data_IF_439747277414
#
_entry.id   IF_439747277414
#
_cell.length_a   1.000
_cell.length_b   1.000
_cell.length_c   1.000
_cell.angle_alpha   90.00
_cell.angle_beta   90.00
_cell.angle_gamma   90.00
#
_symmetry.space_group_name_H-M   'P 1'
#
loop_
_entity.id
_entity.type
_entity.pdbx_description
1 polymer ?
#
# COMPACT_ATOMS: atom_id res chain seq x y z
N UNK A 1 -67.96 9.40 67.00
CA UNK A 1 -68.94 8.20 67.01
C UNK A 1 -68.07 8.08 65.75
N UNK A 2 -67.60 7.08 65.35
CA UNK A 2 -67.68 6.57 63.87
C UNK A 2 -66.75 6.59 62.87
N UNK A 3 -65.74 6.77 62.36
CA UNK A 3 -65.07 5.50 61.76
C UNK A 3 -65.39 5.58 60.33
N UNK A 4 -64.26 5.34 59.59
CA UNK A 4 -63.75 4.65 58.21
C UNK A 4 -63.46 6.34 56.96
N UNK A 5 -62.72 6.12 56.32
CA UNK A 5 -61.54 5.41 55.40
C UNK A 5 -61.33 5.44 54.53
N UNK A 6 -59.66 6.12 54.45
CA UNK A 6 -58.67 5.61 53.60
C UNK A 6 -59.29 6.84 51.58
N UNK A 7 -58.00 7.53 51.07
CA UNK A 7 -57.30 7.25 50.22
C UNK A 7 -56.13 7.91 49.85
N UNK A 8 -55.09 7.07 50.13
CA UNK A 8 -53.11 7.49 49.89
C UNK A 8 -53.32 8.42 48.35
N UNK A 9 -52.27 9.22 48.43
CA UNK A 9 -51.23 9.19 47.33
C UNK A 9 -51.25 11.24 47.19
N UNK A 10 -50.45 11.83 47.02
CA UNK A 10 -49.03 11.74 46.91
C UNK A 10 -48.60 12.78 45.88
N UNK A 11 -47.53 13.58 46.46
CA UNK A 11 -46.79 14.90 45.84
C UNK A 11 -45.72 15.09 46.54
N UNK A 12 -44.68 14.97 46.06
CA UNK A 12 -43.40 15.64 45.93
C UNK A 12 -42.59 15.56 47.07
N UNK A 13 -40.82 15.47 46.98
CA UNK A 13 -40.05 16.61 47.86
C UNK A 13 -39.40 17.20 46.27
N UNK A 14 -38.16 18.57 47.04
CA UNK A 14 -37.28 19.01 45.80
C UNK A 14 -36.46 18.36 45.39
N UNK A 15 -35.93 18.84 44.48
CA UNK A 15 -34.54 18.73 43.66
C UNK A 15 -33.25 18.56 44.61
N UNK A 16 -32.15 17.87 45.02
CA UNK A 16 -30.40 17.63 45.06
C UNK A 16 -30.29 16.68 44.30
N UNK A 17 -29.11 16.88 43.44
CA UNK A 17 -28.81 15.69 42.79
C UNK A 17 -28.63 16.20 41.61
N UNK A 18 -26.90 16.75 40.87
CA UNK A 18 -26.32 16.35 39.40
C UNK A 18 -25.20 16.77 39.31
N UNK A 19 -24.37 15.84 39.96
CA UNK A 19 -22.29 16.60 40.17
C UNK A 19 -22.40 15.88 38.85
N UNK A 20 -21.63 17.54 37.95
CA UNK A 20 -20.70 16.83 36.70
C UNK A 20 -19.81 15.89 37.06
N UNK A 21 -19.86 14.99 36.15
CA UNK A 21 -18.45 14.05 35.64
C UNK A 21 -18.91 13.24 34.48
N UNK A 22 -18.37 13.77 33.52
CA UNK A 22 -17.48 13.33 32.93
C UNK A 22 -16.88 13.31 31.54
N UNK A 23 -15.43 13.95 31.76
CA UNK A 23 -14.13 14.22 31.08
C UNK A 23 -13.08 13.03 31.18
N UNK A 24 -13.19 12.36 32.32
CA UNK A 24 -12.24 11.71 32.50
C UNK A 24 -11.18 10.21 31.27
N UNK A 25 -13.12 9.74 30.96
CA UNK A 25 -12.55 8.41 30.43
C UNK A 25 -12.34 8.52 28.77
N UNK A 26 -12.34 9.58 28.12
CA UNK A 26 -12.15 9.95 26.56
C UNK A 26 -10.76 10.49 26.31
N UNK A 27 -9.84 11.17 27.48
CA UNK A 27 -8.61 11.43 27.52
C UNK A 27 -7.86 10.27 27.59
N UNK A 28 -7.93 9.82 28.93
CA UNK A 28 -7.38 8.28 29.11
C UNK A 28 -7.33 7.03 28.03
N UNK A 29 -8.72 7.17 27.11
CA UNK A 29 -8.16 5.92 26.28
C UNK A 29 -7.66 7.02 25.07
N UNK A 30 -7.40 7.95 24.15
CA UNK A 30 -7.04 8.56 24.00
C UNK A 30 -5.24 8.47 24.29
N UNK A 31 -4.87 8.76 25.32
CA UNK A 31 -3.84 8.50 25.94
C UNK A 31 -3.06 7.14 25.25
N UNK A 32 -3.70 6.14 25.72
CA UNK A 32 -3.39 4.87 26.11
C UNK A 32 -3.47 4.43 24.56
N UNK A 33 -4.07 4.66 23.70
CA UNK A 33 -3.96 4.61 22.05
C UNK A 33 -3.04 5.30 21.22
N UNK A 34 -3.25 6.40 21.67
CA UNK A 34 -1.65 6.96 21.80
C UNK A 34 -0.21 6.55 21.75
N UNK A 35 -0.70 5.81 23.02
CA UNK A 35 0.99 5.30 23.33
C UNK A 35 1.26 3.98 22.73
N UNK A 36 -0.20 3.13 22.45
CA UNK A 36 -0.16 1.66 21.79
C UNK A 36 0.34 1.74 20.13
N UNK A 37 -0.08 3.42 19.70
CA UNK A 37 0.72 3.10 18.09
C UNK A 37 2.33 3.92 18.28
N UNK A 38 2.71 4.80 19.40
CA UNK A 38 3.99 5.37 19.48
C UNK A 38 4.93 4.39 19.84
N UNK A 39 4.80 3.10 20.38
CA UNK A 39 5.80 2.40 20.88
C UNK A 39 6.15 1.71 19.98
N UNK A 40 5.06 0.46 19.23
CA UNK A 40 5.63 0.12 17.55
C UNK A 40 6.64 1.15 16.53
N UNK A 41 6.02 2.19 16.45
CA UNK A 41 7.04 3.42 15.92
C UNK A 41 8.44 3.62 16.65
N UNK A 42 8.38 3.91 17.77
CA UNK A 42 10.10 3.73 18.50
C UNK A 42 10.71 2.71 18.18
N UNK A 43 10.39 1.41 18.41
CA UNK A 43 10.72 -0.09 17.93
C UNK A 43 11.11 0.21 16.31
N UNK A 44 10.69 0.63 15.64
CA UNK A 44 10.96 0.78 14.33
C UNK A 44 12.15 1.43 14.00
N UNK A 45 12.23 2.84 14.76
CA UNK A 45 13.38 3.46 14.35
C UNK A 45 14.29 2.88 15.17
N UNK A 46 14.34 2.20 16.20
CA UNK A 46 15.45 2.29 17.17
C UNK A 46 16.12 0.25 16.29
N UNK A 47 15.24 -0.35 15.82
CA UNK A 47 15.84 -1.58 15.35
C UNK A 47 15.72 -1.90 14.03
N UNK A 48 14.43 -1.07 13.30
CA UNK A 48 14.41 -1.52 11.68
C UNK A 48 14.87 -0.56 10.62
N UNK A 49 14.79 0.64 11.25
CA UNK A 49 15.96 1.62 9.95
C UNK A 49 16.85 1.47 10.04
N UNK A 50 18.03 0.85 11.12
CA UNK A 50 19.37 0.42 11.06
C UNK A 50 19.67 -0.64 10.01
N UNK A 51 18.43 -1.81 9.99
CA UNK A 51 18.85 -2.79 8.59
C UNK A 51 18.81 -2.40 7.71
N UNK A 52 18.13 -0.88 7.24
CA UNK A 52 17.67 -0.39 5.14
C UNK A 52 19.38 0.22 5.31
N UNK A 53 19.86 0.74 6.21
CA UNK A 53 21.15 1.60 6.00
C UNK A 53 22.33 0.68 6.11
N UNK A 54 22.37 -0.66 6.81
CA UNK A 54 23.32 -1.44 7.20
C UNK A 54 24.10 -2.15 5.66
N UNK A 55 25.53 -1.52 5.38
CA UNK A 55 26.18 -2.05 4.76
C UNK A 55 25.83 -3.49 4.45
N UNK A 56 26.10 -4.31 2.94
CA UNK A 56 25.70 -6.01 3.05
C UNK A 56 26.77 -6.23 1.82
N UNK A 57 26.91 -4.85 1.36
CA UNK A 57 27.77 -5.13 -0.14
C UNK A 57 27.83 -3.93 -0.84
N UNK A 58 28.38 -4.12 -2.35
CA UNK A 58 28.14 -3.21 -3.73
C UNK A 58 27.93 -3.53 -4.86
N UNK A 59 27.24 -3.39 -6.04
CA UNK A 59 26.90 -4.08 -6.95
C UNK A 59 28.50 -3.84 -8.11
N UNK A 60 28.38 -5.28 -8.09
CA UNK A 60 30.07 -5.38 -8.54
C UNK A 60 31.22 -6.23 -7.80
N UNK A 61 30.58 -6.30 -6.79
CA UNK A 61 31.72 -7.00 -5.69
C UNK A 61 31.15 -8.74 -5.62
N UNK A 62 32.08 -9.25 -5.85
CA UNK A 62 31.57 -11.12 -5.46
C UNK A 62 31.39 -11.41 -4.22
N UNK A 63 31.36 -10.17 -3.23
CA UNK A 63 30.58 -10.69 -1.90
C UNK A 63 29.46 -9.73 -1.84
N UNK A 64 28.34 -9.86 -0.88
CA UNK A 64 27.96 -9.27 -0.57
C UNK A 64 26.44 -8.22 -1.71
N UNK A 65 25.27 -8.22 -1.06
CA UNK A 65 24.58 -7.51 -1.55
C UNK A 65 24.21 -6.34 -1.83
N UNK A 66 23.30 -5.20 -2.08
CA UNK A 66 24.03 -4.00 -1.94
C UNK A 66 23.00 -3.78 -0.47
N UNK A 67 22.82 -2.48 0.02
CA UNK A 67 21.97 -1.90 1.11
C UNK A 67 20.83 -1.83 0.39
N UNK A 68 19.36 -2.06 1.23
CA UNK A 68 18.27 -1.60 1.15
C UNK A 68 17.77 -0.17 0.63
N UNK A 69 18.51 0.35 1.38
CA UNK A 69 18.70 2.02 0.96
C UNK A 69 19.09 2.30 -0.55
N UNK A 70 20.11 1.50 -0.72
CA UNK A 70 20.85 1.67 -2.45
C UNK A 70 19.29 2.05 -3.52
N UNK A 71 18.59 1.01 -3.46
CA UNK A 71 17.82 0.58 -4.37
C UNK A 71 16.54 1.66 -3.93
N UNK A 72 16.37 1.37 -2.28
CA UNK A 72 14.65 1.67 -2.04
C UNK A 72 14.98 3.27 -1.73
N UNK A 73 15.78 4.18 -2.03
CA UNK A 73 15.99 5.80 -1.81
C UNK A 73 15.44 6.18 -2.98
N UNK A 74 16.17 5.68 -4.37
CA UNK A 74 15.55 6.50 -5.55
C UNK A 74 15.67 5.65 -6.89
N UNK A 75 16.24 4.55 -6.46
CA UNK A 75 15.62 3.02 -7.96
C UNK A 75 14.10 2.99 -7.79
N UNK A 76 13.87 2.38 -7.00
CA UNK A 76 12.70 2.36 -6.72
C UNK A 76 11.50 2.91 -6.17
N UNK A 77 11.00 3.75 -6.95
CA UNK A 77 9.92 4.43 -6.93
C UNK A 77 8.44 4.03 -6.89
N UNK A 78 8.14 2.93 -6.55
CA UNK A 78 7.11 2.06 -7.08
C UNK A 78 7.17 0.80 -5.47
N UNK A 79 6.17 1.26 -4.85
CA UNK A 79 5.65 1.23 -3.35
C UNK A 79 6.64 0.79 -2.20
N UNK A 80 7.61 0.59 -2.49
CA UNK A 80 8.79 0.65 -1.20
C UNK A 80 10.07 1.86 -1.58
N UNK A 81 9.30 3.03 -1.05
CA UNK A 81 10.19 3.99 -1.26
C UNK A 81 10.45 4.94 0.01
N UNK A 82 11.74 4.98 0.52
CA UNK A 82 12.36 5.62 1.76
C UNK A 82 12.93 6.79 1.37
N UNK A 83 12.57 7.93 2.22
CA UNK A 83 13.32 9.01 2.16
C UNK A 83 14.59 8.83 2.34
N UNK A 84 15.50 9.84 1.28
CA UNK A 84 16.96 9.76 1.64
C UNK A 84 17.74 10.42 2.81
N UNK A 85 18.20 9.70 3.70
CA UNK A 85 19.13 9.99 4.98
C UNK A 85 19.35 11.44 4.94
N UNK A 86 19.48 11.84 5.79
CA UNK A 86 20.53 13.31 6.09
C UNK A 86 21.42 12.78 6.51
N UNK A 87 22.56 13.52 5.93
CA UNK A 87 24.07 13.19 6.11
C UNK A 87 24.32 13.94 7.48
N UNK A 88 24.76 12.97 8.72
CA UNK A 88 24.97 13.29 9.93
C UNK A 88 26.65 13.27 9.85
N UNK A 89 28.39 13.42 10.84
CA UNK A 89 28.96 13.22 11.20
C UNK A 89 28.98 11.87 11.43
N UNK A 90 28.24 10.65 11.68
CA UNK A 90 28.45 9.73 11.75
C UNK A 90 27.78 8.87 10.58
N UNK A 91 27.41 8.97 9.89
CA UNK A 91 26.72 8.84 8.48
C UNK A 91 25.36 9.48 8.49
N UNK A 92 24.62 8.83 7.59
CA UNK A 92 22.95 9.12 6.90
C UNK A 92 22.31 8.30 8.32
N UNK A 93 21.40 9.38 8.11
CA UNK A 93 20.03 8.92 9.47
C UNK A 93 19.36 9.75 9.00
N UNK A 94 18.10 9.03 9.68
CA UNK A 94 16.83 9.84 9.10
C UNK A 94 16.11 10.99 10.40
N UNK A 95 15.72 11.72 10.07
CA UNK A 95 15.20 12.79 11.15
C UNK A 95 13.76 11.85 11.30
N UNK A 96 12.85 12.43 12.31
CA UNK A 96 11.71 11.78 13.39
C UNK A 96 10.54 12.47 11.88
N UNK A 97 10.42 13.55 11.44
CA UNK A 97 9.47 13.80 10.29
C UNK A 97 9.55 12.23 9.23
N UNK A 98 11.02 12.28 8.46
CA UNK A 98 11.26 11.47 7.30
C UNK A 98 10.77 9.59 8.01
N UNK A 99 11.51 9.51 9.41
CA UNK A 99 10.88 8.47 10.30
C UNK A 99 9.46 8.12 9.64
N UNK A 100 8.67 8.75 10.15
CA UNK A 100 7.16 8.40 10.21
C UNK A 100 6.82 8.34 8.49
N UNK A 101 7.23 9.10 7.86
CA UNK A 101 6.94 8.82 6.45
C UNK A 101 7.21 7.50 5.69
N UNK A 102 8.58 7.06 6.45
CA UNK A 102 9.04 5.76 5.66
C UNK A 102 8.33 4.64 6.47
N UNK A 103 8.25 4.92 8.06
CA UNK A 103 6.91 4.02 8.96
C UNK A 103 5.92 3.88 7.73
N UNK A 104 5.07 4.74 7.57
CA UNK A 104 3.59 4.91 6.52
C UNK A 104 3.80 3.95 5.47
N UNK A 105 4.97 3.74 4.46
CA UNK A 105 5.12 3.01 3.42
C UNK A 105 5.67 1.51 3.81
N UNK A 106 6.70 1.36 4.86
CA UNK A 106 6.82 -0.15 5.69
C UNK A 106 5.17 -0.49 5.58
N UNK A 107 4.87 0.37 6.71
CA UNK A 107 3.22 -0.89 7.55
C UNK A 107 2.85 -0.86 6.25
N UNK A 108 2.52 -0.58 5.07
CA UNK A 108 1.59 -0.60 3.80
C UNK A 108 2.40 -2.59 3.61
N UNK A 109 3.38 -2.45 3.97
CA UNK A 109 4.02 -3.90 3.22
C UNK A 109 3.93 -5.02 4.17
N UNK A 110 3.30 -4.76 5.73
CA UNK A 110 2.96 -5.68 6.74
C UNK A 110 1.43 -6.46 6.38
N UNK A 111 1.31 -7.78 7.23
CA UNK A 111 -0.33 -7.75 7.72
C UNK A 111 0.22 -8.35 9.42
N UNK A 112 -0.39 -7.86 10.00
CA UNK A 112 -0.38 -8.18 11.48
C UNK A 112 -1.33 -9.24 11.79
N UNK A 113 -2.16 -9.76 10.90
CA UNK A 113 -2.93 -10.93 11.21
C UNK A 113 -2.17 -12.15 10.75
N UNK A 114 -1.64 -11.56 10.20
CA UNK A 114 -0.44 -13.21 9.63
C UNK A 114 0.69 -12.75 8.91
N UNK A 115 1.61 -12.24 10.35
CA UNK A 115 2.75 -11.28 10.03
C UNK A 115 3.54 -12.57 8.89
N UNK A 116 3.51 -13.59 8.93
CA UNK A 116 4.88 -14.46 8.02
C UNK A 116 4.64 -14.58 6.42
N UNK A 117 2.82 -14.27 6.44
CA UNK A 117 2.45 -13.68 5.04
C UNK A 117 2.83 -11.66 4.35
N UNK A 118 3.57 -10.96 5.13
CA UNK A 118 3.88 -9.81 4.57
C UNK A 118 4.90 -9.72 3.38
N UNK A 119 4.47 -8.42 2.76
CA UNK A 119 5.77 -8.76 1.54
C UNK A 119 6.60 -8.00 2.52
N UNK A 120 6.93 -7.45 3.43
CA UNK A 120 8.08 -7.07 4.29
C UNK A 120 9.25 -7.76 4.42
N UNK A 121 8.59 -9.40 4.90
CA UNK A 121 9.26 -10.45 5.14
C UNK A 121 9.45 -10.86 4.03
N UNK A 122 8.60 -11.10 2.94
CA UNK A 122 8.92 -12.07 1.82
C UNK A 122 9.91 -11.84 1.00
N UNK A 123 10.30 -10.31 0.61
CA UNK A 123 11.15 -9.96 -0.09
C UNK A 123 12.07 -10.37 0.06
N UNK A 124 13.16 -10.06 0.93
CA UNK A 124 14.48 -10.32 1.75
C UNK A 124 14.63 -11.85 1.48
N UNK A 125 13.66 -12.81 1.97
CA UNK A 125 13.65 -14.06 2.15
C UNK A 125 13.99 -14.82 1.06
N UNK A 126 14.85 -16.29 1.02
CA UNK A 126 15.36 -16.93 -0.32
C UNK A 126 14.24 -17.43 -0.45
N UNK A 127 14.12 -17.61 -1.96
CA UNK A 127 12.74 -18.35 -2.81
C UNK A 127 12.85 -19.96 -2.05
N UNK A 128 13.69 -20.25 -1.97
CA UNK A 128 13.76 -21.90 -1.12
C UNK A 128 13.74 -21.82 0.63
N UNK A 129 13.40 -20.77 1.27
CA UNK A 129 12.57 -20.78 2.30
C UNK A 129 11.34 -19.86 2.18
N UNK A 130 10.54 -20.32 0.96
CA UNK A 130 9.38 -19.45 0.66
C UNK A 130 8.94 -18.13 0.25
N UNK A 131 10.47 -17.66 0.10
CA UNK A 131 10.61 -15.83 -0.24
C UNK A 131 10.10 -15.85 -1.78
N UNK A 132 9.73 -14.13 -1.99
CA UNK A 132 9.42 -13.59 -3.10
C UNK A 132 10.80 -13.53 -3.95
N UNK A 133 10.26 -13.43 -5.20
CA UNK A 133 11.48 -12.70 -6.70
C UNK A 133 11.84 -11.39 -5.64
N UNK A 134 13.02 -10.95 -5.63
CA UNK A 134 13.34 -9.95 -5.46
C UNK A 134 14.74 -9.36 -6.30
N UNK A 135 14.75 -8.23 -6.93
CA UNK A 135 15.77 -7.44 -7.76
C UNK A 135 16.91 -7.85 -7.41
N UNK A 136 17.19 -6.82 -5.78
CA UNK A 136 18.44 -6.53 -5.11
C UNK A 136 18.92 -7.91 -4.90
N UNK A 137 18.13 -9.21 -4.77
CA UNK A 137 18.85 -10.24 -3.95
C UNK A 137 17.62 -10.50 -2.68
N UNK A 138 18.52 -11.54 -1.95
CA UNK A 138 17.62 -12.11 -0.83
C UNK A 138 18.55 -12.26 0.30
N UNK A 139 18.02 -11.17 0.92
CA UNK A 139 19.00 -10.75 2.14
C UNK A 139 19.49 -12.02 3.46
N UNK A 140 18.05 -12.66 3.47
CA UNK A 140 17.88 -14.42 4.65
C UNK A 140 17.66 -15.27 3.43
N UNK A 141 18.83 -16.40 4.18
CA UNK A 141 18.55 -17.48 3.54
C UNK A 141 17.25 -18.44 4.52
N UNK A 142 17.06 -18.10 5.16
CA UNK A 142 16.00 -18.98 6.29
C UNK A 142 14.95 -18.01 6.89
N UNK A 143 13.59 -18.40 7.03
CA UNK A 143 13.00 -17.64 8.75
C UNK A 143 13.88 -17.77 9.61
N UNK A 144 14.91 -18.08 10.57
CA UNK A 144 15.48 -18.22 11.45
C UNK A 144 16.50 -17.06 11.62
N UNK A 145 16.67 -16.52 10.46
CA UNK A 145 17.71 -15.53 10.54
C UNK A 145 17.01 -14.65 11.46
N UNK A 146 18.45 -13.85 12.38
CA UNK A 146 17.93 -12.26 13.05
C UNK A 146 17.47 -11.64 12.81
N UNK A 147 17.50 -11.14 11.76
CA UNK A 147 17.12 -9.84 11.16
C UNK A 147 15.67 -10.52 10.91
N UNK A 148 15.38 -11.59 9.87
CA UNK A 148 13.58 -11.41 9.79
C UNK A 148 13.17 -11.69 11.16
N UNK A 149 13.78 -12.34 12.29
CA UNK A 149 13.22 -12.66 13.59
C UNK A 149 12.64 -11.20 14.05
N UNK A 150 13.80 -10.03 13.92
CA UNK A 150 13.71 -7.96 14.54
C UNK A 150 12.48 -7.90 13.84
N UNK A 151 12.34 -7.94 12.50
CA UNK A 151 11.11 -7.36 11.49
C UNK A 151 9.53 -8.43 12.34
N UNK A 152 9.98 -9.85 12.02
CA UNK A 152 8.86 -10.60 12.34
C UNK A 152 7.93 -10.20 14.07
N UNK A 153 8.62 -9.94 14.52
CA UNK A 153 8.21 -9.73 16.65
C UNK A 153 7.80 -8.49 16.23
N UNK A 154 8.56 -7.15 15.55
CA UNK A 154 7.98 -6.10 15.32
C UNK A 154 6.44 -5.91 14.72
N UNK A 155 6.09 -6.83 13.46
CA UNK A 155 5.08 -6.95 12.91
C UNK A 155 4.02 -7.83 14.08
N UNK A 156 4.25 -8.43 14.93
CA UNK A 156 3.69 -9.29 15.54
C UNK A 156 2.97 -8.43 17.34
N UNK A 157 3.75 -7.05 16.86
CA UNK A 157 3.34 -6.13 17.54
C UNK A 157 2.48 -5.13 17.04
N UNK A 158 2.87 -4.99 16.29
CA UNK A 158 1.68 -3.86 15.57
C UNK A 158 -0.13 -4.32 16.15
N UNK A 159 -0.46 -3.62 15.97
CA UNK A 159 -2.33 -3.66 16.22
C UNK A 159 -3.04 -4.07 15.34
N UNK A 160 -3.60 -4.89 14.98
CA UNK A 160 -3.84 -5.91 14.00
C UNK A 160 -5.21 -5.26 13.33
N UNK A 161 -5.58 -4.49 14.69
CA UNK A 161 -6.81 -4.03 13.70
C UNK A 161 -6.44 -2.71 12.59
N UNK A 162 -5.19 -1.73 12.97
CA UNK A 162 -4.52 -0.94 11.92
C UNK A 162 -3.93 -1.84 11.16
N UNK A 163 -3.18 -2.54 11.06
CA UNK A 163 -2.32 -3.55 10.41
C UNK A 163 -2.53 -4.84 9.52
N UNK A 164 -3.62 -5.10 9.18
CA UNK A 164 -3.95 -6.16 8.89
C UNK A 164 -4.71 -5.54 7.18
N UNK A 165 -4.17 -5.95 6.16
CA UNK A 165 -4.94 -5.72 4.86
C UNK A 165 -6.41 -6.18 4.96
N UNK A 166 -7.44 -5.57 4.15
CA UNK A 166 -9.01 -5.86 4.30
C UNK A 166 -8.93 -7.30 3.34
N UNK A 167 -9.65 -7.86 4.28
CA UNK A 167 -9.56 -9.36 3.98
C UNK A 167 -10.74 -9.56 2.56
N UNK A 168 -11.72 -8.24 2.60
CA UNK A 168 -11.70 -8.66 1.40
C UNK A 168 -11.58 -8.93 -0.16
N UNK A 169 -11.41 -9.52 -1.05
CA UNK A 169 -11.21 -10.10 -2.24
C UNK A 169 -11.22 -9.05 -3.10
N UNK A 170 -10.78 -8.15 -2.77
CA UNK A 170 -10.93 -6.94 -3.91
C UNK A 170 -10.24 -7.55 -5.18
N UNK A 171 -10.68 -8.02 -5.79
CA UNK A 171 -10.41 -8.20 -7.27
C UNK A 171 -10.97 -7.35 -8.47
N UNK A 172 -9.99 -6.42 -9.49
CA UNK A 172 -10.52 -6.00 -10.58
C UNK A 172 -10.99 -6.92 -11.24
N UNK A 173 -11.84 -6.80 -12.17
CA UNK A 173 -12.34 -7.56 -13.20
C UNK A 173 -12.21 -7.66 -14.54
N UNK A 174 -12.84 -8.30 -15.11
CA UNK A 174 -12.15 -8.60 -16.47
C UNK A 174 -13.13 -7.57 -17.56
N UNK A 175 -14.30 -7.60 -16.92
CA UNK A 175 -15.44 -6.66 -17.78
C UNK A 175 -15.31 -5.22 -17.86
N UNK A 176 -14.67 -4.59 -16.47
CA UNK A 176 -14.19 -3.29 -16.59
C UNK A 176 -12.93 -3.17 -17.69
N UNK A 177 -11.88 -3.50 -17.43
CA UNK A 177 -11.00 -4.32 -18.15
C UNK A 177 -10.99 -3.59 -19.69
N UNK A 178 -12.18 -4.46 -20.35
CA UNK A 178 -12.29 -4.65 -21.31
C UNK A 178 -13.17 -3.86 -22.52
N UNK A 179 -14.19 -2.88 -21.38
CA UNK A 179 -15.13 -2.26 -21.71
C UNK A 179 -14.45 -0.51 -21.56
N UNK A 180 -13.33 -0.45 -20.43
CA UNK A 180 -13.62 0.71 -19.95
C UNK A 180 -11.50 0.83 -20.33
N UNK A 181 -11.19 0.33 -19.80
CA UNK A 181 -9.54 0.69 -19.46
C UNK A 181 -9.19 0.30 -20.87
N UNK A 182 -9.10 -0.77 -21.37
CA UNK A 182 -8.81 -1.16 -22.34
C UNK A 182 -8.74 -0.12 -23.90
N UNK A 183 -10.02 -0.22 -23.98
CA UNK A 183 -10.38 1.24 -25.40
C UNK A 183 -10.15 2.37 -25.24
N UNK A 184 -9.86 2.80 -23.21
CA UNK A 184 -9.96 4.51 -23.41
C UNK A 184 -8.97 4.48 -23.26
N UNK A 185 -8.14 3.91 -21.92
CA UNK A 185 -7.08 3.94 -21.18
C UNK A 185 -6.07 3.72 -22.42
N UNK A 186 -5.52 2.52 -22.53
CA UNK A 186 -4.61 1.56 -23.04
C UNK A 186 -4.76 1.97 -24.65
N UNK A 187 -5.43 1.51 -25.80
CA UNK A 187 -5.63 2.45 -26.85
C UNK A 187 -5.65 3.38 -27.24
N UNK A 188 -5.78 4.42 -26.74
CA UNK A 188 -5.84 5.63 -26.42
C UNK A 188 -4.33 6.71 -26.02
N UNK A 189 -4.15 7.75 -26.77
CA UNK A 189 -3.09 8.33 -26.06
C UNK A 189 -4.06 9.71 -25.88
N UNK A 190 -2.92 9.69 -24.88
CA UNK A 190 -3.76 11.78 -23.95
C UNK A 190 -2.56 12.59 -24.50
N UNK A 191 -3.29 13.58 -24.79
CA UNK A 191 -2.53 14.62 -25.09
C UNK A 191 -1.19 14.94 -26.45
N UNK A 192 -1.49 13.63 -27.15
CA UNK A 192 -1.12 13.26 -28.01
C UNK A 192 -0.02 12.45 -27.88
N UNK A 193 0.29 12.19 -26.93
CA UNK A 193 1.22 11.08 -25.95
C UNK A 193 1.17 9.72 -27.20
N UNK A 194 2.28 8.94 -26.68
CA UNK A 194 1.48 7.32 -27.45
C UNK A 194 0.80 6.81 -26.74
N UNK A 195 -0.55 5.88 -27.45
CA UNK A 195 -0.86 4.69 -26.42
C UNK A 195 -0.05 3.92 -26.05
N UNK A 196 -0.69 2.82 -24.80
CA UNK A 196 -0.33 2.17 -24.03
C UNK A 196 0.30 1.07 -24.89
N UNK A 197 -0.38 0.68 -25.73
CA UNK A 197 -0.56 -0.37 -26.61
C UNK A 197 0.50 -0.56 -27.58
N UNK A 198 1.18 0.62 -27.46
CA UNK A 198 2.24 0.91 -29.22
C UNK A 198 3.51 0.57 -28.21
N UNK A 199 3.57 -0.06 -26.92
CA UNK A 199 4.84 -0.74 -26.23
C UNK A 199 4.96 -1.75 -25.70
N UNK A 200 3.03 -1.88 -25.35
CA UNK A 200 2.51 -2.83 -24.39
C UNK A 200 1.70 -4.06 -25.30
N UNK A 201 1.56 -4.07 -26.31
CA UNK A 201 0.84 -4.83 -27.08
C UNK A 201 1.16 -6.25 -26.98
N UNK A 202 2.76 -7.26 -26.55
CA UNK A 202 3.28 -8.08 -26.65
C UNK A 202 4.41 -8.16 -25.52
N UNK A 203 5.20 -9.50 -25.41
CA UNK A 203 6.04 -9.63 -24.33
C UNK A 203 5.45 -9.77 -23.32
N UNK A 204 6.92 -9.58 -22.62
CA UNK A 204 6.46 -9.47 -20.84
C UNK A 204 5.71 -8.55 -19.91
N UNK A 205 6.01 -7.75 -20.90
CA UNK A 205 4.78 -6.49 -20.71
C UNK A 205 3.40 -6.32 -20.97
N UNK A 206 2.94 -7.50 -22.17
CA UNK A 206 1.90 -7.59 -23.02
C UNK A 206 0.62 -7.39 -22.37
N UNK A 207 0.21 -6.02 -21.69
CA UNK A 207 -0.68 -6.03 -20.68
C UNK A 207 -1.87 -5.25 -21.22
N UNK A 208 -1.42 -4.51 -22.86
CA UNK A 208 -2.18 -3.99 -23.74
C UNK A 208 -2.53 -4.36 -25.13
N UNK A 209 -3.18 -5.46 -25.39
CA UNK A 209 -2.81 -6.34 -26.37
C UNK A 209 -3.48 -5.65 -27.85
N UNK A 210 -3.29 -6.07 -29.29
CA UNK A 210 -4.00 -5.62 -30.21
C UNK A 210 -4.54 -6.62 -31.15
N UNK A 211 -5.17 -6.61 -31.97
CA UNK A 211 -5.72 -7.51 -33.31
C UNK A 211 -4.29 -8.05 -33.72
N UNK A 212 -4.62 -9.21 -34.31
CA UNK A 212 -3.35 -9.59 -35.09
C UNK A 212 -3.52 -8.86 -36.47
N UNK A 213 -2.43 -8.18 -37.31
CA UNK A 213 -2.16 -8.12 -38.55
C UNK A 213 -3.64 -6.20 -38.50
N UNK A 214 -3.64 -6.11 -37.30
CA UNK A 214 -4.97 -4.87 -37.67
C UNK A 214 -6.99 -5.14 -37.45
N UNK A 215 -6.43 -6.67 -37.67
CA UNK A 215 -7.79 -6.93 -37.09
C UNK A 215 -8.64 -6.67 -35.87
N UNK A 216 -9.87 -6.96 -35.76
CA UNK A 216 -10.24 -6.74 -34.71
C UNK A 216 -9.70 -7.45 -33.37
N UNK A 217 -9.80 -7.25 -31.98
CA UNK A 217 -8.61 -7.83 -30.74
C UNK A 217 -10.05 -9.12 -30.63
N UNK A 218 -9.57 -10.32 -30.14
CA UNK A 218 -10.47 -11.31 -30.01
C UNK A 218 -10.61 -11.11 -27.91
N UNK A 219 -11.31 -11.33 -27.48
CA UNK A 219 -11.48 -11.40 -26.19
C UNK A 219 -10.43 -12.71 -25.79
N UNK A 220 -10.14 -13.54 -26.30
CA UNK A 220 -9.17 -14.59 -25.68
C UNK A 220 -7.95 -13.69 -25.57
N UNK A 221 -7.62 -13.24 -26.48
CA UNK A 221 -6.39 -12.11 -26.62
C UNK A 221 -6.44 -11.09 -25.54
N UNK A 222 -7.76 -10.26 -25.72
CA UNK A 222 -7.54 -9.30 -24.28
C UNK A 222 -7.59 -10.02 -22.96
N UNK A 223 -8.27 -10.92 -22.68
CA UNK A 223 -8.03 -12.00 -21.32
C UNK A 223 -6.49 -12.35 -20.83
N UNK A 224 -5.33 -12.84 -21.81
CA UNK A 224 -4.35 -13.00 -21.80
C UNK A 224 -3.80 -11.05 -21.63
N UNK A 225 -4.17 -10.38 -21.81
CA UNK A 225 -3.74 -8.61 -21.74
C UNK A 225 -3.91 -8.74 -20.33
N UNK A 226 -5.25 -8.95 -19.91
CA UNK A 226 -5.38 -8.79 -18.28
C UNK A 226 -5.03 -9.56 -17.48
N UNK A 227 -4.71 -10.82 -17.73
CA UNK A 227 -3.59 -11.73 -16.98
C UNK A 227 -2.38 -11.15 -16.48
N UNK A 228 -1.53 -10.10 -17.86
CA UNK A 228 -0.48 -9.90 -17.64
C UNK A 228 -1.11 -8.31 -17.04
N UNK A 229 -2.00 -7.40 -16.68
CA UNK A 229 -1.95 -6.26 -16.19
C UNK A 229 -2.59 -6.58 -14.97
N UNK A 230 -2.60 -7.46 -14.33
CA UNK A 230 -2.81 -7.75 -12.77
C UNK A 230 -1.78 -8.21 -11.89
N UNK A 231 -0.80 -8.78 -12.78
CA UNK A 231 0.59 -8.61 -11.40
C UNK A 231 1.24 -7.36 -11.74
N UNK A 232 0.41 -5.99 -12.48
CA UNK A 232 0.77 -4.79 -12.04
C UNK A 232 -0.13 -4.33 -11.47
N UNK A 233 -0.95 -4.84 -10.65
CA UNK A 233 -1.96 -4.31 -10.00
C UNK A 233 -1.72 -4.70 -8.39
N UNK A 234 -2.09 -4.23 -7.75
CA UNK A 234 -1.97 -4.38 -6.19
C UNK A 234 -3.64 -4.31 -6.02
N UNK A 235 -4.80 -5.25 -5.48
CA UNK A 235 -5.76 -5.05 -5.58
C UNK A 235 -6.15 -4.52 -4.34
N UNK A 236 -7.29 -3.98 -3.84
CA UNK A 236 -7.33 -2.50 -3.00
C UNK A 236 -6.53 -1.65 -2.84
N UNK A 237 -5.02 -1.46 -3.55
CA UNK A 237 -4.47 -0.61 -3.46
C UNK A 237 -3.36 0.20 -4.42
N UNK A 238 -4.24 1.24 -4.99
CA UNK A 238 -3.62 1.78 -6.09
C UNK A 238 -2.81 2.13 -6.11
N UNK A 239 -2.13 2.78 -4.70
CA UNK A 239 -0.97 3.68 -4.47
C UNK A 239 0.33 2.88 -4.47
N UNK A 240 -0.04 1.40 -4.53
CA UNK A 240 1.27 0.57 -4.68
C UNK A 240 1.21 -0.52 -6.31
N UNK A 241 -0.14 -0.41 -6.81
CA UNK A 241 -0.15 -0.12 -8.20
C UNK A 241 0.83 -0.03 -8.96
N UNK A 242 1.09 -0.98 -10.01
CA UNK A 242 2.45 -0.24 -10.61
C UNK A 242 2.24 0.16 -12.08
N UNK A 243 0.49 -0.49 -12.36
CA UNK A 243 0.38 -0.24 -13.68
C UNK A 243 -0.45 1.72 -13.37
N UNK A 244 -0.65 2.11 -12.34
CA UNK A 244 -0.81 3.65 -11.81
C UNK A 244 0.36 4.18 -11.67
N UNK A 245 1.82 3.90 -10.68
CA UNK A 245 2.94 4.70 -10.75
C UNK A 245 3.59 5.31 -11.54
N UNK A 246 4.18 4.24 -12.94
CA UNK A 246 4.77 4.11 -13.42
C UNK A 246 4.49 5.30 -14.46
N UNK A 247 2.78 5.18 -15.05
CA UNK A 247 2.70 6.71 -16.05
C UNK A 247 2.60 8.00 -15.71
N UNK A 248 2.33 7.60 -13.79
CA UNK A 248 2.38 9.03 -13.35
C UNK A 248 3.28 9.80 -13.17
N UNK A 249 3.68 10.79 -13.49
CA UNK A 249 4.25 11.97 -13.20
C UNK A 249 5.18 12.09 -11.87
N UNK A 250 6.85 12.31 -12.03
CA UNK A 250 7.40 11.92 -10.50
C UNK A 250 6.81 13.30 -9.47
N UNK A 251 6.34 14.51 -10.00
CA UNK A 251 5.81 15.89 -9.16
C UNK A 251 4.76 15.28 -8.50
N UNK A 252 3.89 14.09 -9.22
CA UNK A 252 2.73 13.38 -8.77
C UNK A 252 2.99 12.00 -7.78
N UNK A 253 3.91 12.14 -7.45
CA UNK A 253 4.33 11.07 -6.75
C UNK A 253 4.83 9.47 -7.56
N UNK A 254 4.47 9.79 -8.87
CA UNK A 254 4.85 8.65 -10.02
C UNK A 254 6.11 7.89 -10.03
N UNK A 255 6.72 7.33 -10.55
CA UNK A 255 7.72 6.87 -10.60
C UNK A 255 9.02 7.24 -11.56
N UNK A 256 10.16 7.63 -11.98
CA UNK A 256 11.11 7.57 -12.85
C UNK A 256 11.62 6.53 -13.49
N UNK A 257 10.96 5.14 -13.02
CA UNK A 257 11.61 3.89 -14.04
C UNK A 257 10.87 3.90 -14.67
N UNK A 258 10.05 4.64 -15.80
CA UNK A 258 9.64 4.13 -17.03
C UNK A 258 10.02 5.00 -18.16
N UNK A 259 10.57 4.17 -18.78
CA UNK A 259 11.18 4.98 -20.16
C UNK A 259 9.63 5.80 -21.47
N UNK A 260 8.99 5.49 -21.37
CA UNK A 260 7.90 5.70 -21.69
C UNK A 260 6.94 6.99 -21.39
N UNK A 261 5.42 7.44 -21.91
CA UNK A 261 4.90 8.28 -21.54
C UNK A 261 4.63 8.60 -20.36
N UNK A 262 4.66 10.03 -20.05
CA UNK A 262 3.74 10.26 -18.46
C UNK A 262 2.42 10.70 -18.72
N UNK A 263 1.16 9.35 -18.53
CA UNK A 263 -0.06 9.93 -18.59
C UNK A 263 -0.74 11.00 -17.94
N UNK A 264 -0.29 10.86 -16.24
CA UNK A 264 -0.79 11.40 -15.62
C UNK A 264 -0.15 12.34 -14.69
N UNK A 265 -0.49 14.15 -14.68
CA UNK A 265 0.68 14.69 -13.84
C UNK A 265 0.55 14.76 -12.35
N UNK A 266 -0.92 14.36 -12.39
CA UNK A 266 -1.19 14.25 -10.48
C UNK A 266 -2.28 13.18 -10.30
N UNK A 267 -2.56 12.92 -8.92
CA UNK A 267 -3.22 12.02 -8.69
C UNK A 267 -4.72 12.78 -8.92
N UNK A 268 -5.02 13.60 -8.82
CA UNK A 268 -6.38 14.46 -8.38
C UNK A 268 -6.68 14.07 -10.37
N UNK A 269 -6.30 13.57 -11.23
CA UNK A 269 -6.15 13.77 -12.41
C UNK A 269 -7.75 12.78 -12.52
N UNK A 270 -8.83 12.74 -13.17
CA UNK A 270 -9.74 12.01 -13.16
C UNK A 270 -9.81 10.78 -13.89
N UNK A 271 -9.18 10.70 -14.42
CA UNK A 271 -9.08 8.91 -14.93
C UNK A 271 -8.00 8.43 -14.05
N UNK A 272 -7.33 8.64 -13.54
CA UNK A 272 -6.74 8.06 -12.83
C UNK A 272 -7.24 7.94 -11.21
N UNK A 273 -8.08 8.85 -10.99
CA UNK A 273 -9.09 8.31 -10.35
C UNK A 273 -10.19 7.17 -10.12
N UNK A 274 -10.20 7.62 -11.18
CA UNK A 274 -11.61 6.52 -12.16
C UNK A 274 -10.91 4.71 -11.85
N UNK A 275 -9.37 4.60 -12.22
CA UNK A 275 -8.67 3.52 -12.47
C UNK A 275 -8.40 3.43 -11.21
N UNK A 276 -8.05 3.71 -10.12
CA UNK A 276 -7.32 3.85 -8.43
C UNK A 276 -9.10 3.23 -7.96
N UNK A 277 -10.13 3.69 -8.33
CA UNK A 277 -11.82 3.36 -7.75
C UNK A 277 -11.64 2.03 -8.46
N UNK A 278 -11.66 1.55 -9.21
CA UNK A 278 -11.57 0.16 -9.78
C UNK A 278 -10.66 -0.58 -9.18
N UNK A 279 -8.95 -0.46 -8.47
CA UNK A 279 -8.36 -1.48 -8.19
C UNK A 279 -9.06 -1.36 -6.57
N UNK A 280 -9.44 -0.07 -5.93
CA UNK A 280 -10.12 -0.77 -4.84
C UNK A 280 -11.36 -1.48 -5.12
N UNK A 281 -12.30 -2.01 -5.99
CA UNK A 281 -12.88 -2.52 -6.00
C UNK A 281 -14.04 -1.31 -5.68
N UNK A 282 -14.57 -0.53 -6.26
CA UNK A 282 -15.87 0.34 -6.10
C UNK A 282 -16.13 0.59 -7.32
N UNK A 283 -15.42 0.53 -8.41
CA UNK A 283 -16.12 0.14 -9.89
C UNK A 283 -15.82 -0.56 -10.31
N UNK A 284 -16.81 -1.54 -11.58
CA UNK A 284 -17.03 -2.59 -11.72
C UNK A 284 -17.78 -3.03 -13.08
N UNK A 285 -17.77 -3.58 -13.70
CA UNK A 285 -18.64 -3.96 -15.34
C UNK A 285 -18.39 -3.10 -16.41
N UNK A 286 -19.70 -2.93 -17.27
CA UNK A 286 -19.28 -1.97 -17.81
C UNK A 286 -19.67 -0.76 -18.01
N UNK A 287 -20.01 -0.17 -17.24
CA UNK A 287 -20.06 1.40 -17.01
C UNK A 287 -18.93 1.94 -16.63
N UNK A 288 -18.46 3.05 -17.21
CA UNK A 288 -17.19 3.60 -17.23
C UNK A 288 -17.21 5.21 -16.55
N UNK A 289 -18.24 5.09 -15.92
CA UNK A 289 -18.14 6.54 -15.24
C UNK A 289 -17.59 6.77 -14.07
N UNK A 290 -17.26 7.27 -13.08
CA UNK A 290 -17.36 8.98 -13.95
C UNK A 290 -16.84 9.57 -15.05
N UNK A 291 -15.60 8.66 -15.76
CA UNK A 291 -14.63 9.67 -16.86
C UNK A 291 -15.16 9.04 -17.99
N UNK A 292 -15.11 7.71 -18.36
CA UNK A 292 -15.29 7.64 -19.98
C UNK A 292 -17.12 7.12 -20.24
#
# INVERSE_FOLDING_TARGET
MIAGGGILVGLGPPSEGLGLADPLQASTNRATDVATQQAPFDYYRANIEPLFLRPRGYPGSTRGQAACISCHAWQTSVRFSLEEPTETPNGGAWTEEQSRRNYEVVTQLVNASDPESSRFLLKPLAQSAGGLSHTGGNHWASTEDPEYQVILDWIRALPAADFTPDDAEVTVDFEFYNACVLPNVLSVGNYGQLACTSCHSGGQAGFAPRGAGGGALTEARARQGFATLQRLIVPGDPELSRFLLKPLHPDGGGSYAHNGVRRWQTRSDPEWQTLAAWIRGEVSGADCSPVY
#
